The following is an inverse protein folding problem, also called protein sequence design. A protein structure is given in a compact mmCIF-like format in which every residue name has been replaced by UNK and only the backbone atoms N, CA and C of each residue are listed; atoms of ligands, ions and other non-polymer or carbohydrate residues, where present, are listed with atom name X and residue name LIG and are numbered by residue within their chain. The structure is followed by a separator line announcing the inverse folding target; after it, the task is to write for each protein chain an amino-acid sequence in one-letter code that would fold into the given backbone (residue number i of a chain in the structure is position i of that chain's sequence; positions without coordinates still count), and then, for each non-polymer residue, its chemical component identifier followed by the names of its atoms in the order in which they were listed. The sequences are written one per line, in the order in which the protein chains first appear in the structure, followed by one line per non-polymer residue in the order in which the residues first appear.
data_IF_700839630510
#
_entry.id   IF_700839630510
#
_cell.length_a   1.000
_cell.length_b   1.000
_cell.length_c   1.000
_cell.angle_alpha   90.00
_cell.angle_beta   90.00
_cell.angle_gamma   90.00
#
_symmetry.space_group_name_H-M   'P 1'
#
loop_
_entity.id
_entity.type
_entity.pdbx_description
1 polymer ?
#
# COMPACT_ATOMS: atom_id res chain seq x y z
N UNK A 1 6.34 -2.74 29.82
CA UNK A 1 6.29 -3.09 27.94
C UNK A 1 4.90 -2.66 27.61
N UNK A 2 4.83 -1.76 26.73
CA UNK A 2 2.86 -2.00 26.22
C UNK A 2 2.82 -3.45 25.06
N UNK A 3 2.17 -3.82 25.51
CA UNK A 3 1.80 -4.88 24.69
C UNK A 3 1.84 -4.80 23.02
N UNK A 4 2.34 -5.67 22.56
CA UNK A 4 2.27 -5.41 20.88
C UNK A 4 0.69 -5.67 20.49
N UNK A 5 0.32 -4.70 19.64
CA UNK A 5 -0.99 -5.07 18.96
C UNK A 5 -0.71 -6.54 18.16
N UNK A 6 -1.50 -7.27 17.82
CA UNK A 6 -2.15 -8.48 17.46
C UNK A 6 -2.58 -7.87 15.85
N UNK A 7 -2.16 -7.90 14.39
CA UNK A 7 -2.80 -7.12 13.43
C UNK A 7 -3.53 -8.34 12.91
N UNK A 8 -4.75 -7.81 12.36
CA UNK A 8 -5.79 -8.69 11.11
C UNK A 8 -5.17 -9.12 9.99
N UNK A 9 -4.87 -10.54 9.71
CA UNK A 9 -4.46 -11.18 8.60
C UNK A 9 -4.70 -11.68 7.78
N UNK A 10 -5.29 -11.48 6.86
CA UNK A 10 -6.00 -12.22 5.61
C UNK A 10 -5.34 -12.40 4.09
N UNK A 11 -4.62 -13.53 3.58
CA UNK A 11 -3.62 -14.09 2.46
C UNK A 11 -4.15 -13.57 1.64
N UNK A 12 -5.99 -13.49 1.24
CA UNK A 12 -6.58 -13.90 0.09
C UNK A 12 -7.00 -12.53 -0.46
N UNK A 13 -7.00 -11.67 0.76
CA UNK A 13 -7.17 -10.37 0.03
C UNK A 13 -5.63 -9.64 -0.44
N UNK A 14 -4.53 -10.03 -0.27
CA UNK A 14 -3.25 -9.47 -0.48
C UNK A 14 -2.64 -9.98 -1.34
N UNK A 15 -3.51 -11.65 -1.77
CA UNK A 15 -3.38 -12.31 -3.48
C UNK A 15 -4.30 -10.98 -4.51
N UNK A 16 -5.50 -10.94 -3.98
CA UNK A 16 -6.26 -10.18 -5.21
C UNK A 16 -5.75 -9.37 -5.80
N UNK A 17 -4.37 -8.81 -5.22
CA UNK A 17 -4.00 -7.37 -6.10
C UNK A 17 -3.15 -7.98 -7.39
N UNK A 18 -2.74 -9.08 -7.52
CA UNK A 18 -2.41 -9.46 -8.38
C UNK A 18 -3.02 -9.74 -10.06
N UNK A 19 -2.06 -8.77 -11.09
CA UNK A 19 -2.90 -8.88 -12.45
C UNK A 19 -3.92 -7.53 -12.55
N UNK A 20 -4.49 -7.18 -11.03
CA UNK A 20 -5.59 -6.23 -11.00
C UNK A 20 -5.61 -5.05 -11.49
N UNK A 21 -5.96 -3.78 -11.98
CA UNK A 21 -5.57 -2.46 -12.54
C UNK A 21 -4.88 -1.77 -10.88
N UNK A 22 -4.45 -0.83 -11.18
CA UNK A 22 -3.66 -0.24 -10.12
C UNK A 22 -4.46 1.13 -9.75
N UNK A 23 -5.53 0.71 -8.63
CA UNK A 23 -6.45 1.62 -7.66
C UNK A 23 -6.16 3.24 -7.38
N UNK A 24 -4.77 3.42 -7.08
CA UNK A 24 -3.89 4.54 -6.77
C UNK A 24 -4.38 5.26 -7.85
N UNK A 25 -3.71 5.68 -9.21
CA UNK A 25 -3.83 6.08 -9.94
C UNK A 25 -3.28 7.57 -9.94
N UNK A 26 -2.27 7.51 -9.45
CA UNK A 26 -1.56 8.96 -9.50
C UNK A 26 -0.77 9.26 -10.19
N UNK A 27 -0.33 10.75 -10.36
CA UNK A 27 0.63 11.41 -12.27
C UNK A 27 1.34 10.33 -12.74
N UNK A 28 1.93 9.68 -11.93
CA UNK A 28 3.09 8.94 -12.08
C UNK A 28 3.17 7.61 -12.24
N UNK A 29 1.52 7.18 -12.26
CA UNK A 29 1.29 5.31 -12.36
C UNK A 29 1.79 4.93 -13.65
N UNK A 30 2.46 4.03 -13.53
CA UNK A 30 2.81 3.13 -14.56
C UNK A 30 1.66 2.31 -15.72
N UNK A 31 0.67 2.15 -14.61
CA UNK A 31 -0.59 1.64 -15.32
C UNK A 31 -0.54 0.20 -15.48
N UNK A 32 0.83 -0.65 -15.47
CA UNK A 32 1.47 -2.27 -15.39
C UNK A 32 0.84 -2.84 -14.30
N UNK A 33 -0.36 -3.79 -14.53
CA UNK A 33 -0.53 -4.77 -13.98
C UNK A 33 0.00 -5.78 -13.23
N UNK A 34 1.06 -6.47 -14.19
CA UNK A 34 2.05 -7.03 -13.48
C UNK A 34 3.21 -6.63 -12.32
N UNK A 35 2.80 -5.59 -11.71
CA UNK A 35 3.47 -4.92 -10.83
C UNK A 35 2.35 -4.77 -9.43
N UNK A 36 1.50 -5.12 -9.69
CA UNK A 36 0.33 -4.30 -8.90
C UNK A 36 0.12 -5.40 -7.42
N UNK A 37 0.45 -5.12 -6.41
CA UNK A 37 0.82 -5.42 -5.25
C UNK A 37 -0.39 -5.00 -4.24
N UNK A 38 -0.56 -5.79 -3.18
CA UNK A 38 -1.32 -5.21 -2.12
C UNK A 38 -0.54 -4.34 -1.62
N UNK A 39 -0.91 -2.87 -1.17
CA UNK A 39 0.10 -1.25 -0.65
C UNK A 39 -0.91 -1.75 0.41
N UNK A 40 -0.33 -2.15 1.89
CA UNK A 40 -0.83 -1.44 2.87
C UNK A 40 -0.57 0.20 3.24
N UNK A 41 -1.25 0.64 3.73
CA UNK A 41 -1.50 2.25 4.44
C UNK A 41 -0.27 2.81 5.33
N UNK A 42 0.15 3.49 5.27
CA UNK A 42 0.89 4.01 6.61
C UNK A 42 0.46 4.54 7.70
N UNK A 43 -0.68 4.74 7.91
CA UNK A 43 -1.41 5.70 8.75
C UNK A 43 -1.42 4.72 10.29
N UNK A 44 -1.41 5.43 11.28
CA UNK A 44 -1.81 4.95 12.64
C UNK A 44 -2.43 4.16 13.40
N UNK A 45 -4.02 4.42 12.61
CA UNK A 45 -5.23 4.11 12.76
C UNK A 45 -5.98 3.34 12.24
N UNK A 46 -5.25 2.79 11.30
CA UNK A 46 -5.09 1.52 10.86
C UNK A 46 -4.30 0.17 11.42
N UNK A 47 -3.70 0.61 12.20
CA UNK A 47 -2.78 -0.38 13.21
C UNK A 47 -1.15 -0.39 12.24
N UNK A 48 -0.88 0.86 12.20
CA UNK A 48 0.36 1.25 11.50
C UNK A 48 1.14 1.25 12.56
N UNK A 49 2.52 0.45 12.69
CA UNK A 49 3.46 0.72 13.82
C UNK A 49 4.64 0.61 13.60
N UNK A 50 5.84 0.41 14.68
CA UNK A 50 7.54 0.16 14.18
C UNK A 50 7.43 -1.35 14.54
N UNK A 51 7.65 -1.38 13.11
CA UNK A 51 7.95 -3.47 12.85
C UNK A 51 6.61 -3.70 12.54
N UNK A 52 5.40 -2.85 12.01
CA UNK A 52 4.10 -3.64 11.60
C UNK A 52 3.38 -2.63 10.70
N UNK A 53 3.34 -3.76 9.92
CA UNK A 53 2.43 -3.19 8.79
C UNK A 53 0.89 -2.70 9.06
N UNK A 54 0.31 -2.02 8.79
CA UNK A 54 -1.80 -2.14 8.77
C UNK A 54 -2.08 -3.12 8.69
N UNK A 55 -3.45 -3.14 9.00
CA UNK A 55 -4.12 -4.60 8.82
C UNK A 55 -4.47 -4.47 7.25
N UNK A 56 -4.73 -6.34 7.31
CA UNK A 56 -4.68 -6.75 5.81
C UNK A 56 -6.34 -6.17 5.10
N UNK A 57 -6.89 -5.74 5.71
CA UNK A 57 -8.43 -4.89 4.80
C UNK A 57 -7.39 -3.53 4.59
N UNK A 58 -6.56 -2.59 5.40
CA UNK A 58 -6.36 -1.35 5.58
C UNK A 58 -4.86 -1.29 4.19
N UNK A 59 -5.24 -1.25 2.72
CA UNK A 59 -4.59 -0.90 2.00
C UNK A 59 -5.33 -0.53 0.19
N UNK A 60 -4.52 -0.60 -0.48
CA UNK A 60 -5.18 -0.06 -2.23
C UNK A 60 -4.54 -0.96 -2.81
N UNK A 61 -4.39 -1.17 -4.33
CA UNK A 61 -4.10 -1.85 -4.93
C UNK A 61 -2.94 -0.89 -5.84
N UNK A 62 -1.69 -1.34 -5.80
CA UNK A 62 -0.90 -0.08 -6.76
C UNK A 62 0.36 -0.68 -6.84
N UNK A 63 0.46 -0.17 -7.92
CA UNK A 63 1.29 -0.96 -9.28
C UNK A 63 3.05 0.02 -8.39
N UNK A 64 4.20 -0.93 -8.77
CA UNK A 64 5.47 -0.26 -8.41
C UNK A 64 5.93 0.93 -8.75
N UNK A 65 4.85 2.05 -9.18
CA UNK A 65 5.59 3.44 -9.19
C UNK A 65 4.73 3.80 -8.30
N UNK A 66 3.08 3.39 -8.29
CA UNK A 66 2.24 3.90 -7.26
C UNK A 66 2.80 3.30 -5.84
N UNK A 67 3.61 2.35 -5.71
CA UNK A 67 3.64 2.13 -4.35
C UNK A 67 5.41 2.82 -3.86
N UNK A 68 5.92 3.00 -4.70
CA UNK A 68 7.15 3.69 -3.93
C UNK A 68 7.01 5.20 -4.09
N UNK A 69 6.12 5.95 -4.81
CA UNK A 69 5.53 7.16 -4.79
C UNK A 69 4.96 7.29 -3.42
N UNK A 70 3.88 6.47 -2.70
CA UNK A 70 2.72 6.17 -1.31
C UNK A 70 4.33 6.02 -0.42
N UNK A 71 4.63 5.10 -0.38
CA UNK A 71 5.77 5.04 0.82
C UNK A 71 6.69 5.94 0.71
N UNK A 72 7.11 7.00 0.02
CA UNK A 72 8.30 7.91 0.34
C UNK A 72 7.56 9.26 0.16
N UNK A 73 5.87 9.03 0.17
CA UNK A 73 5.18 10.37 0.57
C UNK A 73 5.24 11.29 -0.65
N UNK A 74 5.71 10.85 -1.66
CA UNK A 74 5.95 11.63 -3.09
C UNK A 74 4.70 11.91 -3.93
N UNK A 75 3.08 11.29 -3.59
CA UNK A 75 2.04 12.13 -4.53
C UNK A 75 1.91 13.12 -4.81
N UNK A 76 2.64 14.20 -4.38
CA UNK A 76 2.13 15.10 -4.73
C UNK A 76 3.49 15.84 -4.43
N UNK A 77 4.43 15.63 -4.77
CA UNK A 77 5.60 15.98 -5.14
C UNK A 77 5.50 16.43 -6.93
N UNK A 78 5.65 18.09 -6.97
CA UNK A 78 5.45 18.41 -8.65
C UNK A 78 6.87 18.20 -9.15
N UNK A 79 8.06 17.58 -8.77
CA UNK A 79 9.05 17.46 -9.67
C UNK A 79 9.14 15.97 -9.92
N UNK A 80 7.84 14.90 -9.84
CA UNK A 80 7.47 14.03 -10.54
C UNK A 80 6.67 13.99 -11.65
N UNK A 81 6.29 14.91 -11.95
CA UNK A 81 4.77 15.04 -13.17
C UNK A 81 5.36 16.09 -14.18
#
# INVERSE_FOLDING_TARGET
MLEKRIPYRNKKILQAAKGEACTMNAPGCNCDSDTVVFCHINQSYAGKGTGQKADDYAGFFGCSACHYLYDNNQILNPHYF
#
